data_IF_582897707087
#
_entry.id   IF_582897707087
#
_cell.length_a   1.000
_cell.length_b   1.000
_cell.length_c   1.000
_cell.angle_alpha   90.00
_cell.angle_beta   90.00
_cell.angle_gamma   90.00
#
_symmetry.space_group_name_H-M   'P 1'
#
loop_
_entity.id
_entity.type
_entity.pdbx_description
1 polymer ?
#
# COMPACT_ATOMS: atom_id res chain seq x y z
N UNK A 1 -64.40 35.37 33.60
CA UNK A 1 -63.98 34.51 32.30
C UNK A 1 -62.41 35.06 31.71
N UNK A 2 -61.45 34.50 32.73
CA UNK A 2 -60.07 35.51 32.27
C UNK A 2 -59.05 34.46 30.76
N UNK A 3 -59.17 35.55 29.79
CA UNK A 3 -58.39 34.60 28.59
C UNK A 3 -57.24 34.82 28.97
N UNK A 4 -56.49 33.69 29.19
CA UNK A 4 -55.00 33.27 29.05
C UNK A 4 -54.26 33.93 27.97
N UNK A 5 -53.73 34.55 27.89
CA UNK A 5 -52.92 35.16 26.39
C UNK A 5 -51.83 34.25 26.80
N UNK A 6 -51.58 33.45 25.65
CA UNK A 6 -50.70 32.63 25.12
C UNK A 6 -49.42 33.83 24.68
N UNK A 7 -48.41 34.05 25.43
CA UNK A 7 -47.28 34.91 24.96
C UNK A 7 -46.78 34.03 24.11
N UNK A 8 -47.07 33.87 22.89
CA UNK A 8 -46.07 33.35 21.83
C UNK A 8 -44.34 34.01 21.85
N UNK A 9 -43.58 33.49 22.90
CA UNK A 9 -41.75 33.64 22.65
C UNK A 9 -41.88 33.31 21.26
N UNK A 10 -41.57 34.69 20.42
CA UNK A 10 -41.40 34.79 19.06
C UNK A 10 -39.51 33.96 18.90
N UNK A 11 -39.23 33.20 18.18
CA UNK A 11 -38.02 32.80 18.11
C UNK A 11 -37.20 34.15 17.28
N UNK A 12 -35.77 34.40 18.42
CA UNK A 12 -35.54 35.65 17.79
C UNK A 12 -34.75 35.43 16.47
N UNK A 13 -34.96 35.81 15.87
CA UNK A 13 -34.16 36.33 14.37
C UNK A 13 -32.50 35.93 14.12
N UNK A 14 -31.97 36.33 15.74
CA UNK A 14 -30.58 36.25 15.92
C UNK A 14 -30.39 35.34 16.17
N UNK A 15 -31.25 34.13 17.33
CA UNK A 15 -30.93 33.02 17.17
C UNK A 15 -31.24 31.67 15.96
N UNK A 16 -31.78 32.09 15.22
CA UNK A 16 -32.29 31.30 13.91
C UNK A 16 -30.91 31.95 13.14
N UNK A 17 -30.34 33.08 12.98
CA UNK A 17 -28.83 33.30 11.94
C UNK A 17 -27.59 32.89 12.87
N UNK A 18 -27.63 32.08 14.24
CA UNK A 18 -26.96 31.41 14.66
C UNK A 18 -27.02 30.16 14.49
N UNK A 19 -27.77 29.57 14.65
CA UNK A 19 -27.57 28.17 14.48
C UNK A 19 -27.52 27.83 13.07
N UNK A 20 -27.92 28.39 11.95
CA UNK A 20 -27.72 28.36 10.76
C UNK A 20 -26.37 28.31 10.42
N UNK A 21 -25.92 29.49 10.88
CA UNK A 21 -24.13 29.57 10.79
C UNK A 21 -23.58 28.46 11.59
N UNK A 22 -23.56 27.63 12.92
CA UNK A 22 -23.18 26.82 13.59
C UNK A 22 -23.59 25.91 13.03
N UNK A 23 -24.71 25.16 12.50
CA UNK A 23 -24.89 24.05 11.24
C UNK A 23 -24.23 24.06 10.37
N UNK A 24 -23.89 25.48 9.09
CA UNK A 24 -23.22 25.37 8.40
C UNK A 24 -21.87 24.57 8.15
N UNK A 25 -21.05 25.68 9.93
CA UNK A 25 -20.36 24.88 9.97
C UNK A 25 -19.78 23.68 10.67
N UNK A 26 -20.45 22.86 11.03
CA UNK A 26 -20.84 21.71 11.30
C UNK A 26 -20.50 20.67 9.97
N UNK A 27 -21.52 20.86 9.36
CA UNK A 27 -21.73 20.09 8.06
C UNK A 27 -20.60 20.44 7.14
N UNK A 28 -19.66 21.50 6.92
CA UNK A 28 -18.20 21.51 6.52
C UNK A 28 -17.42 20.83 6.86
N UNK A 29 -17.46 20.39 8.43
CA UNK A 29 -16.15 19.99 9.38
C UNK A 29 -16.51 18.23 8.70
N UNK A 30 -17.62 17.71 8.17
CA UNK A 30 -17.73 16.32 8.45
C UNK A 30 -18.33 16.05 7.31
N UNK A 31 -18.04 17.08 6.09
CA UNK A 31 -18.15 16.38 4.10
C UNK A 31 -16.36 16.59 4.59
N UNK A 32 -15.18 17.20 5.34
CA UNK A 32 -13.68 16.99 4.74
C UNK A 32 -13.25 15.65 5.39
N UNK A 33 -14.41 15.12 6.59
CA UNK A 33 -13.48 14.43 7.15
C UNK A 33 -14.13 12.92 6.79
N UNK A 34 -14.78 12.65 6.02
CA UNK A 34 -15.69 11.95 5.15
C UNK A 34 -14.98 11.61 3.77
N UNK A 35 -14.54 12.51 3.45
CA UNK A 35 -13.45 12.54 2.11
C UNK A 35 -12.01 12.30 3.19
N UNK A 36 -11.61 12.33 3.52
CA UNK A 36 -10.51 11.96 4.28
C UNK A 36 -10.37 10.64 4.94
N UNK A 37 -11.59 9.79 5.25
CA UNK A 37 -11.88 8.29 5.56
C UNK A 37 -11.96 7.69 4.66
N UNK A 38 -12.27 8.58 3.21
CA UNK A 38 -12.56 7.60 1.73
C UNK A 38 -11.33 7.19 1.34
N UNK A 39 -10.48 8.21 1.18
CA UNK A 39 -8.83 8.21 0.93
C UNK A 39 -8.21 7.14 1.79
N UNK A 40 -8.34 7.16 2.63
CA UNK A 40 -7.23 6.27 3.49
C UNK A 40 -7.98 4.90 3.58
N UNK A 41 -8.94 4.42 2.96
CA UNK A 41 -9.69 3.24 2.82
C UNK A 41 -9.42 2.64 1.54
N UNK A 42 -8.96 3.59 0.64
CA UNK A 42 -8.60 3.34 -0.70
C UNK A 42 -7.21 2.99 -1.02
N UNK A 43 -6.23 3.76 0.09
CA UNK A 43 -4.98 3.81 -0.04
C UNK A 43 -4.94 2.15 0.79
N UNK A 44 -5.45 1.64 1.71
CA UNK A 44 -5.55 0.48 2.12
C UNK A 44 -5.51 -0.60 1.27
N UNK A 45 -6.58 -0.46 0.53
CA UNK A 45 -6.91 -1.80 -0.59
C UNK A 45 -5.59 -1.85 -1.79
N UNK A 46 -5.46 -0.67 -1.90
CA UNK A 46 -3.86 -0.21 -2.92
C UNK A 46 -2.47 -0.72 -2.25
N UNK A 47 -2.68 -0.93 -0.86
CA UNK A 47 -1.75 -1.46 -0.12
C UNK A 47 -1.81 -2.58 -0.17
N UNK A 48 -2.55 -3.06 0.08
CA UNK A 48 -2.77 -4.88 0.48
C UNK A 48 -2.87 -5.41 -1.08
N UNK A 49 -3.24 -4.67 -2.37
CA UNK A 49 -2.47 -5.35 -3.48
C UNK A 49 -1.07 -4.81 -4.20
N UNK A 50 -0.47 -4.18 -3.64
CA UNK A 50 1.06 -3.97 -3.95
C UNK A 50 1.85 -4.94 -3.03
N UNK A 51 1.17 -5.52 -1.75
CA UNK A 51 1.75 -6.80 -0.93
C UNK A 51 2.05 -7.74 -2.05
N UNK A 52 0.39 -8.12 -2.52
CA UNK A 52 0.18 -9.26 -3.18
C UNK A 52 1.25 -9.22 -4.74
N UNK A 53 1.60 -7.93 -5.09
CA UNK A 53 2.39 -7.72 -6.22
C UNK A 53 3.86 -8.05 -5.94
N UNK A 54 4.50 -7.57 -4.82
CA UNK A 54 5.36 -7.42 -4.34
C UNK A 54 5.96 -9.47 -3.92
N UNK A 55 4.61 -9.90 -3.75
CA UNK A 55 4.84 -11.31 -3.48
C UNK A 55 5.54 -12.38 -4.91
N UNK A 56 4.70 -11.51 -5.71
CA UNK A 56 5.11 -12.51 -7.38
C UNK A 56 6.41 -11.42 -7.44
N UNK A 57 6.89 -11.25 -7.35
CA UNK A 57 8.76 -10.90 -7.24
C UNK A 57 9.61 -11.84 -6.34
N UNK A 58 8.98 -12.19 -5.55
CA UNK A 58 9.55 -12.99 -4.27
C UNK A 58 9.36 -14.79 -4.95
N UNK A 59 8.09 -14.96 -5.20
CA UNK A 59 7.70 -16.22 -6.11
C UNK A 59 8.37 -16.64 -6.95
N UNK A 60 8.33 -15.59 -7.84
CA UNK A 60 9.54 -15.55 -9.33
C UNK A 60 11.08 -16.04 -8.54
N UNK A 61 11.61 -14.99 -7.95
CA UNK A 61 13.01 -15.49 -7.44
C UNK A 61 12.93 -16.67 -6.67
N UNK A 62 12.47 -17.03 -6.14
CA UNK A 62 12.11 -18.82 -5.30
C UNK A 62 12.38 -19.44 -6.62
N UNK A 63 11.38 -19.31 -7.55
CA UNK A 63 11.42 -20.23 -8.87
C UNK A 63 13.06 -20.31 -8.95
N UNK A 64 13.75 -19.19 -9.50
CA UNK A 64 14.89 -18.85 -9.86
C UNK A 64 15.91 -19.99 -9.28
N UNK A 65 15.48 -19.71 -7.87
CA UNK A 65 16.90 -20.41 -7.36
C UNK A 65 16.41 -21.72 -7.05
N UNK A 66 15.46 -22.32 -7.67
CA UNK A 66 14.89 -23.72 -7.04
C UNK A 66 15.16 -24.43 -8.65
N UNK A 67 15.29 -23.92 -9.80
CA UNK A 67 15.17 -24.56 -11.32
C UNK A 67 16.59 -24.05 -11.15
N UNK A 68 17.61 -23.48 -10.76
CA UNK A 68 18.64 -23.18 -11.29
C UNK A 68 19.79 -24.43 -11.04
N UNK A 69 20.39 -25.22 -11.71
CA UNK A 69 21.40 -26.21 -11.31
C UNK A 69 22.65 -25.72 -10.56
N UNK A 70 22.50 -26.78 -9.21
CA UNK A 70 23.61 -26.61 -8.15
C UNK A 70 25.25 -26.02 -8.80
N UNK A 71 25.84 -26.57 -9.74
CA UNK A 71 26.96 -26.82 -10.29
C UNK A 71 27.00 -24.82 -10.96
N UNK A 72 25.77 -24.32 -11.92
CA UNK A 72 26.30 -23.24 -12.36
C UNK A 72 25.75 -22.30 -11.47
N UNK A 73 25.32 -22.01 -10.74
CA UNK A 73 23.75 -21.60 -9.46
C UNK A 73 24.57 -20.19 -8.53
N UNK A 74 25.49 -20.22 -8.93
CA UNK A 74 26.34 -18.94 -7.90
C UNK A 74 26.06 -17.56 -7.51
N UNK A 75 25.75 -17.37 -8.99
CA UNK A 75 25.46 -15.84 -9.44
C UNK A 75 23.84 -15.98 -10.55
N UNK A 76 23.84 -17.05 -11.08
CA UNK A 76 22.88 -16.91 -12.12
C UNK A 76 21.29 -16.31 -11.52
N UNK A 77 20.93 -17.20 -10.48
CA UNK A 77 19.34 -16.40 -10.23
C UNK A 77 19.36 -14.61 -9.70
N UNK A 78 20.54 -14.42 -9.50
CA UNK A 78 21.07 -13.06 -9.08
C UNK A 78 21.29 -12.06 -10.27
N UNK A 79 21.73 -12.78 -10.75
CA UNK A 79 21.97 -12.26 -12.51
C UNK A 79 21.24 -11.26 -13.19
N UNK A 80 19.72 -11.84 -13.36
CA UNK A 80 19.47 -11.21 -13.48
C UNK A 80 18.19 -10.42 -12.99
N UNK A 81 18.08 -9.31 -12.81
CA UNK A 81 17.50 -7.99 -12.46
C UNK A 81 15.47 -8.60 -13.03
N UNK A 82 14.40 -8.91 -12.10
CA UNK A 82 12.75 -8.69 -12.54
C UNK A 82 12.71 -7.33 -12.32
N UNK A 83 11.96 -7.23 -13.57
CA UNK A 83 11.45 -5.39 -13.66
C UNK A 83 10.31 -5.85 -14.65
N UNK A 84 9.49 -6.05 -13.89
CA UNK A 84 7.93 -5.96 -14.59
C UNK A 84 7.46 -4.82 -14.27
N UNK A 85 7.05 -4.17 -15.78
CA UNK A 85 6.13 -2.47 -15.57
C UNK A 85 4.85 -2.82 -15.56
N UNK A 86 4.49 -3.80 -15.97
CA UNK A 86 2.63 -4.25 -16.32
C UNK A 86 2.62 -5.88 -15.39
N UNK A 87 1.94 -6.11 -14.26
CA UNK A 87 1.24 -7.38 -14.18
C UNK A 87 -0.39 -7.16 -14.27
N UNK A 88 -0.80 -8.30 -14.82
CA UNK A 88 -1.96 -8.67 -15.38
C UNK A 88 -2.86 -8.27 -13.99
N UNK A 89 -4.83 -8.36 -14.62
CA UNK A 89 -5.71 -8.42 -14.07
C UNK A 89 -5.61 -7.02 -13.16
N UNK A 90 -5.71 -7.16 -11.70
CA UNK A 90 -6.02 -6.18 -10.63
C UNK A 90 -4.89 -5.67 -9.95
N UNK A 91 -3.83 -6.26 -10.42
CA UNK A 91 -2.27 -5.91 -10.56
C UNK A 91 -1.85 -5.00 -11.00
N UNK A 92 -2.01 -4.88 -12.53
CA UNK A 92 -1.71 -3.90 -13.60
C UNK A 92 -1.07 -2.76 -13.17
N UNK A 93 -2.05 -1.86 -12.28
CA UNK A 93 -0.98 -0.34 -11.96
C UNK A 93 0.61 -0.63 -11.02
N UNK A 94 0.84 -1.84 -10.59
CA UNK A 94 1.70 -2.09 -10.05
C UNK A 94 3.14 -2.50 -11.18
N UNK A 95 4.45 -1.78 -11.02
CA UNK A 95 5.47 -2.19 -11.29
C UNK A 95 5.88 -3.12 -10.37
N UNK A 96 6.90 -4.16 -10.21
CA UNK A 96 7.52 -4.69 -9.55
C UNK A 96 9.03 -4.76 -9.71
N UNK A 97 10.32 -4.54 -8.97
CA UNK A 97 11.69 -5.01 -9.19
C UNK A 97 11.87 -5.77 -8.35
N UNK A 98 12.80 -6.73 -8.46
CA UNK A 98 13.45 -7.54 -7.62
C UNK A 98 14.98 -7.42 -7.83
N UNK A 99 15.40 -7.54 -6.96
CA UNK A 99 17.07 -7.15 -6.22
C UNK A 99 17.65 -8.61 -5.35
N UNK A 100 18.38 -8.81 -5.90
CA UNK A 100 18.88 -10.42 -5.16
C UNK A 100 20.37 -10.47 -5.44
N UNK A 101 20.95 -10.63 -3.86
CA UNK A 101 22.11 -10.56 -3.66
C UNK A 101 22.58 -12.09 -3.08
N UNK A 102 23.25 -13.08 -3.53
CA UNK A 102 24.24 -13.88 -3.10
C UNK A 102 25.63 -14.09 -2.49
N UNK A 103 25.46 -15.33 -1.89
CA UNK A 103 26.97 -15.12 -0.84
C UNK A 103 26.67 -16.77 -0.66
N UNK A 104 28.07 -16.99 -0.52
CA UNK A 104 28.41 -18.20 -0.26
C UNK A 104 29.01 -18.79 1.49
N UNK A 105 28.63 -19.82 2.19
CA UNK A 105 29.07 -19.78 3.64
C UNK A 105 29.57 -21.43 3.46
N UNK A 106 30.72 -21.67 4.23
CA UNK A 106 31.23 -22.94 4.52
C UNK A 106 30.44 -23.79 5.64
N UNK A 107 29.54 -24.73 5.43
CA UNK A 107 29.25 -25.54 6.67
C UNK A 107 29.98 -26.77 6.39
N UNK A 108 30.75 -27.03 7.59
CA UNK A 108 31.77 -28.76 7.66
C UNK A 108 32.40 -28.69 5.92
N UNK A 109 31.87 -29.68 5.29
CA UNK A 109 32.46 -29.75 3.67
C UNK A 109 31.66 -29.50 2.66
N UNK A 110 30.47 -28.69 3.16
CA UNK A 110 29.60 -28.41 1.93
C UNK A 110 29.38 -26.78 2.03
N UNK A 111 29.45 -26.44 0.72
CA UNK A 111 28.94 -24.94 1.08
C UNK A 111 27.59 -24.87 0.78
N UNK A 112 26.98 -23.78 1.34
CA UNK A 112 25.31 -23.20 1.33
C UNK A 112 25.67 -21.82 0.51
N UNK A 113 24.69 -21.60 -0.39
CA UNK A 113 24.60 -20.43 -0.69
C UNK A 113 23.20 -19.43 -0.11
N UNK A 114 22.95 -18.30 0.40
CA UNK A 114 22.29 -17.99 1.20
C UNK A 114 22.01 -16.36 -0.12
N UNK A 115 20.73 -16.63 -0.29
CA UNK A 115 20.57 -15.39 -1.18
C UNK A 115 19.54 -14.72 -0.43
N UNK A 116 20.12 -13.69 -0.84
CA UNK A 116 18.87 -12.28 -0.13
C UNK A 116 17.90 -11.58 -1.03
N UNK A 117 16.45 -12.20 -1.15
CA UNK A 117 15.87 -11.56 -2.68
C UNK A 117 15.65 -10.51 -1.60
N UNK A 118 14.93 -8.91 -2.49
CA UNK A 118 14.27 -8.07 -2.18
C UNK A 118 13.37 -7.49 -3.13
N UNK A 119 12.17 -7.59 -2.89
CA UNK A 119 10.90 -7.29 -4.20
C UNK A 119 9.94 -6.22 -3.76
N UNK A 120 10.13 -5.09 -4.43
CA UNK A 120 9.37 -4.13 -4.28
C UNK A 120 8.54 -3.39 -5.56
N UNK A 121 7.12 -3.56 -4.89
CA UNK A 121 5.80 -2.99 -5.65
C UNK A 121 5.67 -1.65 -5.19
N UNK A 122 5.69 -0.60 -6.29
CA UNK A 122 5.23 0.51 -6.56
C UNK A 122 4.16 0.59 -7.67
N UNK A 123 3.28 1.67 -7.24
CA UNK A 123 2.49 2.75 -8.51
C UNK A 123 3.30 3.53 -9.16
N UNK A 124 2.77 3.43 -10.48
CA UNK A 124 3.33 4.56 -11.34
C UNK A 124 3.33 5.90 -10.93
N UNK A 125 3.86 7.13 -10.16
CA UNK A 125 4.04 7.73 -9.35
C UNK A 125 5.11 8.22 -8.93
N UNK A 126 5.40 9.56 -8.50
CA UNK A 126 6.13 10.11 -7.55
C UNK A 126 6.36 9.86 -5.81
N UNK A 127 7.07 9.26 -5.05
CA UNK A 127 7.05 9.27 -4.02
C UNK A 127 6.34 10.35 -2.89
N UNK A 128 5.08 10.05 -2.39
CA UNK A 128 4.95 11.35 -1.98
C UNK A 128 3.74 11.85 -2.50
N UNK A 129 3.31 11.26 -3.64
CA UNK A 129 2.49 11.79 -4.36
C UNK A 129 1.19 11.11 -3.59
N UNK A 130 -0.05 11.86 -3.69
CA UNK A 130 -1.58 11.71 -2.91
C UNK A 130 -1.76 9.76 -3.03
N UNK A 131 -1.58 9.24 -4.45
CA UNK A 131 -1.80 8.06 -4.80
C UNK A 131 -0.57 6.98 -5.03
N UNK A 132 0.59 7.61 -4.64
CA UNK A 132 1.81 6.66 -4.43
C UNK A 132 1.44 5.64 -3.67
N UNK A 133 1.77 4.42 -4.03
CA UNK A 133 1.59 3.15 -2.84
C UNK A 133 2.93 2.12 -3.16
N UNK A 134 3.53 1.91 -2.13
CA UNK A 134 4.80 0.70 -2.42
C UNK A 134 4.56 0.16 -1.32
N UNK A 135 5.07 -1.07 -1.56
CA UNK A 135 5.23 -2.22 -0.51
C UNK A 135 6.49 -3.15 -1.24
N UNK A 136 7.59 -3.46 0.38
CA UNK A 136 8.80 -3.83 -0.20
C UNK A 136 8.44 -5.41 0.66
N UNK A 137 9.05 -6.98 0.30
CA UNK A 137 8.91 -7.65 0.83
C UNK A 137 10.80 -8.20 0.85
N UNK A 138 11.09 -8.67 1.63
CA UNK A 138 12.54 -9.19 1.76
C UNK A 138 12.79 -10.63 2.10
N UNK A 139 13.25 -11.17 1.84
CA UNK A 139 13.33 -13.03 2.19
C UNK A 139 15.35 -13.89 1.78
N UNK A 140 15.34 -13.99 3.17
CA UNK A 140 16.35 -15.12 2.77
C UNK A 140 16.16 -16.65 2.32
N UNK A 141 16.79 -17.27 1.29
CA UNK A 141 16.64 -18.70 1.00
C UNK A 141 18.29 -19.40 0.98
N UNK A 142 17.86 -20.22 1.22
CA UNK A 142 19.38 -20.83 1.12
C UNK A 142 19.17 -22.36 0.39
N UNK A 143 20.04 -22.72 -0.15
CA UNK A 143 20.59 -23.55 -0.71
C UNK A 143 21.86 -24.39 -0.97
#
# INVERSE_FOLDING_TARGET
MKTMQNRQRGFSLVTAIFLLVVLGMLGTLMVTFFAAQQQSSALDVMGSRAYQASRVGIEWAAYQVASSPAAAAVSAPCATNFAQNSLGGTLAPFSVTVTCAAASYVEGTSSIWVYNVSAVAQTTGNPGGADYVERSISVKMGR
#
